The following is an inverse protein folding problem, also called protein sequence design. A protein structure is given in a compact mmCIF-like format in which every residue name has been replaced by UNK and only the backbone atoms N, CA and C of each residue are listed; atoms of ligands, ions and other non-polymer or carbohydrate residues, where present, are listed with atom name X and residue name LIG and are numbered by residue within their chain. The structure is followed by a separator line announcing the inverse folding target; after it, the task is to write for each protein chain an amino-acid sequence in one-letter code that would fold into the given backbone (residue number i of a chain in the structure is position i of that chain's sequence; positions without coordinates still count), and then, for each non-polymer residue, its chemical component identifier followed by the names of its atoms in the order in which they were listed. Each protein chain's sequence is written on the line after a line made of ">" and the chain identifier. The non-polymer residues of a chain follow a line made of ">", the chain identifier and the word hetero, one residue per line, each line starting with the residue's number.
data_IF_451548320885
#
_entry.id   IF_451548320885
#
_cell.length_a   1.000
_cell.length_b   1.000
_cell.length_c   1.000
_cell.angle_alpha   90.00
_cell.angle_beta   90.00
_cell.angle_gamma   90.00
#
_symmetry.space_group_name_H-M   'P 1'
#
loop_
_entity.id
_entity.type
_entity.pdbx_description
1 polymer ?
#
# COMPACT_ATOMS: atom_id res chain seq x y z
N UNK A 1 -24.06 -19.25 35.13
CA UNK A 1 -23.96 -17.36 35.28
C UNK A 1 -24.09 -16.68 33.89
N UNK A 2 -24.95 -16.37 33.64
CA UNK A 2 -25.78 -15.82 32.34
C UNK A 2 -25.28 -14.27 32.40
N UNK A 3 -24.69 -14.33 31.21
CA UNK A 3 -24.83 -12.78 31.06
C UNK A 3 -25.42 -11.85 29.97
N UNK A 4 -26.45 -11.30 30.79
CA UNK A 4 -27.58 -10.25 30.61
C UNK A 4 -26.97 -9.51 29.47
N UNK A 5 -27.32 -9.57 27.91
CA UNK A 5 -26.94 -8.69 27.50
C UNK A 5 -27.54 -7.75 27.41
N UNK A 6 -26.94 -5.89 27.77
CA UNK A 6 -27.51 -5.04 28.02
C UNK A 6 -27.88 -4.44 26.56
N UNK A 7 -29.10 -3.86 26.20
CA UNK A 7 -29.24 -2.92 24.65
C UNK A 7 -28.42 -1.79 24.89
N UNK A 8 -28.09 -0.74 24.11
CA UNK A 8 -27.57 0.33 24.03
C UNK A 8 -28.59 0.81 23.26
N UNK A 9 -28.89 2.24 24.06
CA UNK A 9 -30.00 3.20 23.07
C UNK A 9 -29.89 3.45 21.55
N UNK A 10 -30.43 3.58 20.73
CA UNK A 10 -30.72 4.13 19.66
C UNK A 10 -30.49 5.34 19.57
N UNK A 11 -29.17 5.99 19.13
CA UNK A 11 -29.12 6.78 18.79
C UNK A 11 -29.07 7.51 17.29
N UNK A 12 -29.92 7.71 16.51
CA UNK A 12 -30.18 8.53 15.73
C UNK A 12 -29.37 9.56 15.43
N UNK A 13 -27.80 9.74 14.72
CA UNK A 13 -27.46 10.44 13.95
C UNK A 13 -25.96 9.24 12.56
N UNK A 14 -26.76 8.71 12.21
CA UNK A 14 -25.73 7.93 11.59
C UNK A 14 -25.10 8.73 10.25
N UNK A 15 -24.52 9.77 10.30
CA UNK A 15 -23.91 10.10 9.17
C UNK A 15 -23.46 9.65 7.82
N UNK A 16 -24.28 9.65 6.71
CA UNK A 16 -24.17 9.16 5.46
C UNK A 16 -22.50 8.01 5.40
N UNK A 17 -22.53 6.85 5.54
CA UNK A 17 -21.14 6.48 4.90
C UNK A 17 -21.37 6.53 2.94
N UNK A 18 -20.12 6.80 2.60
CA UNK A 18 -20.06 7.01 1.70
C UNK A 18 -19.94 5.62 0.76
N UNK A 19 -21.34 5.51 -0.07
CA UNK A 19 -21.49 3.91 -0.61
C UNK A 19 -21.69 4.20 -1.93
N UNK A 20 -20.62 4.13 -2.98
CA UNK A 20 -20.48 3.36 -4.46
C UNK A 20 -19.38 3.91 -4.69
N UNK A 21 -18.85 2.77 -5.33
CA UNK A 21 -17.42 2.93 -6.20
C UNK A 21 -17.06 2.00 -6.48
N UNK A 22 -15.97 1.90 -8.01
CA UNK A 22 -15.41 0.75 -7.78
C UNK A 22 -13.81 0.86 -6.71
N UNK A 23 -13.01 -0.17 -6.55
CA UNK A 23 -11.88 -0.15 -6.06
C UNK A 23 -10.91 1.47 -6.40
N UNK A 24 -11.14 1.32 -7.10
CA UNK A 24 -10.17 2.91 -7.71
C UNK A 24 -10.93 4.08 -6.92
N UNK A 25 -12.06 4.22 -6.97
CA UNK A 25 -13.13 5.68 -6.23
C UNK A 25 -12.45 5.34 -4.51
N UNK A 26 -12.52 4.15 -4.13
CA UNK A 26 -12.35 4.21 -2.83
C UNK A 26 -10.49 4.64 -2.21
N UNK A 27 -9.57 4.37 -3.56
CA UNK A 27 -8.28 4.59 -3.23
C UNK A 27 -7.85 5.80 -3.39
N UNK A 28 -9.17 6.28 -4.73
CA UNK A 28 -8.85 8.04 -4.71
C UNK A 28 -9.26 8.77 -3.22
N UNK A 29 -10.68 8.20 -3.11
CA UNK A 29 -11.24 8.70 -1.53
C UNK A 29 -10.10 9.14 -0.46
N UNK A 30 -9.63 7.59 -0.43
CA UNK A 30 -8.26 7.50 0.92
C UNK A 30 -7.33 8.85 0.49
N UNK A 31 -6.90 8.68 -0.95
CA UNK A 31 -5.60 9.65 -1.02
C UNK A 31 -6.24 11.28 -0.62
N UNK A 32 -7.43 11.97 -0.65
CA UNK A 32 -7.90 12.70 -0.57
C UNK A 32 -7.84 12.61 0.53
N UNK A 33 -8.47 11.80 1.75
CA UNK A 33 -8.48 12.11 2.82
C UNK A 33 -7.15 12.06 3.41
N UNK A 34 -6.19 11.49 2.80
CA UNK A 34 -4.83 11.62 3.38
C UNK A 34 -4.23 13.28 3.04
N UNK A 35 -4.75 13.64 2.26
CA UNK A 35 -4.20 15.14 1.54
C UNK A 35 -4.99 15.98 3.10
N UNK A 36 -5.87 16.12 2.73
CA UNK A 36 -6.99 17.07 3.70
C UNK A 36 -6.47 16.72 5.14
N UNK A 37 -6.37 15.64 5.62
CA UNK A 37 -5.86 15.41 6.89
C UNK A 37 -4.22 15.72 7.53
N UNK A 38 -3.45 15.60 6.08
CA UNK A 38 -2.12 15.82 6.12
C UNK A 38 -1.41 14.44 7.10
N UNK A 39 -2.09 12.97 6.62
CA UNK A 39 -2.03 11.75 7.55
C UNK A 39 -1.42 10.88 6.26
N UNK A 40 -0.81 9.81 6.72
CA UNK A 40 -0.35 8.77 5.63
C UNK A 40 -0.92 7.41 6.14
N UNK A 41 -1.31 6.44 5.36
CA UNK A 41 -1.96 4.95 6.41
C UNK A 41 -1.17 4.01 5.38
N UNK A 42 -0.90 3.07 6.31
CA UNK A 42 -0.47 1.62 5.88
C UNK A 42 -1.34 0.26 6.25
N UNK A 43 -1.12 -0.50 5.55
CA UNK A 43 -2.35 -1.95 5.62
C UNK A 43 -1.99 -2.62 6.65
N UNK A 44 -2.65 -2.36 7.78
CA UNK A 44 -2.66 -3.45 8.88
C UNK A 44 -3.14 -4.86 8.89
N UNK A 45 -4.41 -5.20 8.02
CA UNK A 45 -4.85 -6.28 7.92
C UNK A 45 -5.78 -6.15 6.36
N UNK A 46 -5.29 -6.90 6.09
CA UNK A 46 -6.54 -7.13 4.24
C UNK A 46 -6.96 -8.57 4.47
N UNK A 47 -8.13 -8.64 3.98
CA UNK A 47 -8.43 -10.57 3.67
C UNK A 47 -8.32 -10.68 2.50
N UNK A 48 -7.97 -11.97 2.08
CA UNK A 48 -7.60 -12.59 0.68
C UNK A 48 -8.38 -12.04 -0.38
N UNK A 49 -9.38 -12.02 -0.24
CA UNK A 49 -10.40 -11.87 -1.23
C UNK A 49 -11.46 -10.33 -1.20
N UNK A 50 -10.45 -9.48 -0.51
CA UNK A 50 -10.38 -7.94 -0.58
C UNK A 50 -9.92 -7.93 -2.05
N UNK A 51 -11.17 -6.89 -2.87
CA UNK A 51 -11.30 -6.15 -4.08
C UNK A 51 -10.94 -7.40 -4.99
N UNK A 52 -11.25 -7.99 -5.06
CA UNK A 52 -11.13 -9.50 -6.25
C UNK A 52 -12.28 -9.04 -6.80
N UNK A 53 -12.50 -9.56 -8.37
CA UNK A 53 -13.98 -9.91 -8.81
C UNK A 53 -14.43 -10.82 -8.43
N UNK A 54 -16.19 -10.61 -9.09
CA UNK A 54 -16.83 -12.07 -7.90
C UNK A 54 -16.50 -13.20 -8.91
N UNK A 55 -16.25 -13.37 -10.09
CA UNK A 55 -15.69 -14.64 -11.02
C UNK A 55 -14.76 -15.27 -10.52
N UNK A 56 -13.78 -14.56 -9.30
CA UNK A 56 -12.72 -15.19 -8.59
C UNK A 56 -13.01 -15.92 -7.64
N UNK A 57 -14.28 -15.79 -6.88
CA UNK A 57 -14.54 -15.51 -5.89
C UNK A 57 -15.46 -16.92 -5.61
N UNK A 58 -15.46 -18.09 -4.63
CA UNK A 58 -16.72 -18.94 -3.93
C UNK A 58 -17.45 -18.08 -3.08
N UNK A 59 -18.50 -17.74 -3.84
CA UNK A 59 -19.77 -16.91 -2.86
C UNK A 59 -20.15 -17.93 -2.27
N UNK A 60 -20.82 -19.02 -2.84
CA UNK A 60 -21.33 -20.39 -2.33
C UNK A 60 -21.47 -20.84 -0.62
N UNK A 61 -19.89 -20.96 -0.50
CA UNK A 61 -19.70 -20.95 1.04
C UNK A 61 -19.86 -19.71 1.94
N UNK A 62 -20.21 -18.50 0.97
CA UNK A 62 -20.49 -16.99 2.60
C UNK A 62 -21.58 -17.36 3.06
N UNK A 63 -22.39 -16.96 4.28
CA UNK A 63 -23.19 -16.44 4.50
C UNK A 63 -23.81 -15.24 4.29
N UNK A 64 -25.10 -15.27 3.20
CA UNK A 64 -25.89 -14.29 3.08
C UNK A 64 -26.21 -13.55 4.52
N UNK A 65 -26.55 -12.26 4.44
CA UNK A 65 -26.76 -11.26 5.59
C UNK A 65 -27.23 -10.00 4.98
N UNK A 66 -28.01 -9.40 5.90
CA UNK A 66 -29.16 -8.61 5.49
C UNK A 66 -28.70 -7.22 6.57
N UNK A 67 -27.97 -7.36 7.52
CA UNK A 67 -27.82 -6.42 8.21
C UNK A 67 -26.23 -7.13 9.01
N UNK A 68 -25.53 -6.53 9.07
CA UNK A 68 -24.70 -6.47 10.18
C UNK A 68 -24.02 -5.32 11.40
N UNK A 69 -24.54 -5.57 12.35
CA UNK A 69 -24.42 -4.52 13.40
C UNK A 69 -23.96 -5.21 14.96
N UNK A 70 -23.69 -6.07 14.76
CA UNK A 70 -22.49 -6.81 16.09
C UNK A 70 -21.34 -5.17 16.59
N UNK A 71 -21.10 -5.74 17.69
CA UNK A 71 -19.76 -4.90 18.15
C UNK A 71 -18.82 -5.16 16.89
N UNK A 72 -18.18 -6.56 17.02
CA UNK A 72 -17.14 -6.41 15.91
C UNK A 72 -17.15 -5.89 14.36
N UNK A 73 -18.13 -5.43 14.26
CA UNK A 73 -18.69 -4.98 12.77
C UNK A 73 -18.28 -3.60 12.97
N UNK A 74 -17.50 -3.12 12.06
CA UNK A 74 -16.93 -2.07 11.21
C UNK A 74 -16.13 -1.84 10.18
N UNK A 75 -16.91 -0.71 9.84
CA UNK A 75 -18.12 -0.43 9.88
C UNK A 75 -19.31 -1.78 9.65
N UNK A 76 -20.59 -0.91 10.66
CA UNK A 76 -21.68 -1.53 11.13
C UNK A 76 -22.17 -1.21 9.66
N UNK A 77 -23.02 -2.13 9.23
CA UNK A 77 -24.22 -2.39 8.10
C UNK A 77 -25.25 -2.54 8.73
N UNK A 78 -25.96 -1.26 8.82
CA UNK A 78 -27.98 -1.05 8.94
C UNK A 78 -28.53 -2.09 8.20
N UNK A 79 -29.76 -2.62 8.52
CA UNK A 79 -31.09 -3.30 7.51
C UNK A 79 -31.39 -2.58 6.87
N UNK A 80 -31.08 -2.45 5.39
CA UNK A 80 -31.55 -1.74 4.23
C UNK A 80 -32.56 -2.65 3.45
N UNK A 81 -32.80 -3.94 4.25
CA UNK A 81 -34.30 -4.26 3.58
C UNK A 81 -33.05 -5.55 1.85
N UNK A 82 -31.87 -5.32 1.53
CA UNK A 82 -31.69 -5.62 0.45
C UNK A 82 -29.97 -6.60 1.14
N UNK A 83 -30.32 -8.15 0.48
CA UNK A 83 -29.64 -9.08 0.98
C UNK A 83 -28.14 -8.91 0.23
N UNK A 84 -27.24 -9.14 1.10
CA UNK A 84 -25.44 -8.83 0.81
C UNK A 84 -24.73 -9.99 1.36
N UNK A 85 -23.91 -10.15 0.99
CA UNK A 85 -22.58 -10.91 1.10
C UNK A 85 -21.38 -9.96 1.22
N UNK A 86 -20.54 -10.62 2.88
CA UNK A 86 -19.39 -9.63 2.66
C UNK A 86 -18.17 -10.57 2.38
N UNK A 87 -17.48 -10.30 1.17
CA UNK A 87 -16.21 -10.41 0.61
C UNK A 87 -14.91 -10.75 1.41
N UNK A 88 -14.57 -9.11 2.21
CA UNK A 88 -13.65 -8.94 2.81
C UNK A 88 -13.33 -7.35 3.67
N UNK A 89 -12.80 -7.83 4.16
CA UNK A 89 -12.03 -6.27 4.94
C UNK A 89 -10.81 -5.70 4.87
N UNK A 90 -10.57 -4.56 4.92
CA UNK A 90 -9.48 -4.07 4.68
C UNK A 90 -9.06 -2.72 5.73
N UNK A 91 -7.81 -3.02 6.44
CA UNK A 91 -7.82 -1.84 7.52
C UNK A 91 -6.74 -1.44 7.26
N UNK A 92 -6.08 -0.28 7.20
CA UNK A 92 -5.51 0.48 6.80
C UNK A 92 -5.13 1.75 8.20
N UNK A 93 -4.22 1.62 8.86
CA UNK A 93 -4.05 2.38 10.02
C UNK A 93 -2.70 3.79 10.08
N UNK A 94 -2.70 4.50 10.63
CA UNK A 94 -1.98 5.94 10.53
C UNK A 94 -0.64 5.14 10.79
N UNK A 95 0.43 5.87 9.57
CA UNK A 95 1.74 5.99 9.75
C UNK A 95 2.33 5.45 11.39
N UNK A 96 1.84 6.72 11.75
CA UNK A 96 2.40 7.03 13.19
C UNK A 96 1.43 5.95 14.30
N UNK A 97 0.90 5.35 13.71
CA UNK A 97 0.41 4.34 14.94
C UNK A 97 1.47 3.52 15.88
N UNK A 98 0.91 2.29 16.47
CA UNK A 98 1.08 1.88 17.83
C UNK A 98 2.83 1.15 17.14
N UNK A 99 3.75 1.22 17.58
CA UNK A 99 5.25 0.54 17.46
C UNK A 99 5.03 -0.90 17.77
N UNK A 100 4.22 -1.75 17.41
CA UNK A 100 4.51 -3.15 17.53
C UNK A 100 5.62 -4.12 18.02
N UNK A 101 6.61 -3.94 17.63
CA UNK A 101 7.96 -4.16 17.39
C UNK A 101 8.81 -3.54 18.35
N UNK A 102 8.32 -2.61 19.60
CA UNK A 102 9.17 -2.25 20.53
C UNK A 102 9.74 -2.93 21.96
N UNK A 103 9.02 -4.03 21.89
CA UNK A 103 9.03 -5.35 22.88
C UNK A 103 10.33 -5.93 21.97
N UNK A 104 10.12 -6.70 20.95
CA UNK A 104 11.49 -7.15 20.25
C UNK A 104 12.52 -6.17 19.86
N UNK A 105 12.50 -4.86 19.60
CA UNK A 105 14.13 -4.37 19.58
C UNK A 105 14.34 -4.14 21.03
N UNK A 106 13.42 -3.90 22.02
CA UNK A 106 14.20 -3.94 23.83
C UNK A 106 15.05 -5.17 24.15
N UNK A 107 14.49 -6.64 23.65
CA UNK A 107 14.81 -7.51 23.53
C UNK A 107 16.24 -7.61 23.20
N UNK A 108 16.47 -7.24 21.91
CA UNK A 108 17.15 -7.08 21.02
C UNK A 108 18.48 -6.19 21.52
N UNK A 109 18.25 -5.51 21.94
CA UNK A 109 18.85 -4.25 22.39
C UNK A 109 19.76 -5.07 23.57
N UNK A 110 18.83 -5.13 24.63
CA UNK A 110 19.35 -5.62 26.11
C UNK A 110 20.17 -7.15 25.90
N UNK A 111 19.56 -8.23 24.46
CA UNK A 111 21.02 -8.99 24.44
C UNK A 111 21.89 -8.41 23.98
N UNK A 112 21.72 -7.60 22.71
CA UNK A 112 23.66 -6.85 22.65
C UNK A 112 24.20 -6.26 24.04
N UNK A 113 23.62 -5.69 24.70
CA UNK A 113 23.95 -5.42 25.75
C UNK A 113 24.67 -6.03 27.01
N UNK A 114 24.14 -7.25 26.99
CA UNK A 114 24.67 -8.31 27.70
C UNK A 114 25.80 -9.31 27.09
N UNK A 115 25.75 -9.47 25.64
CA UNK A 115 26.76 -10.42 25.17
C UNK A 115 28.15 -9.02 25.44
N UNK A 116 28.17 -7.88 25.12
CA UNK A 116 29.41 -6.87 25.28
C UNK A 116 29.63 -6.49 26.37
N UNK A 117 28.96 -7.07 27.79
CA UNK A 117 29.37 -6.44 29.27
C UNK A 117 30.91 -6.22 29.64
N UNK A 118 31.20 -7.48 29.09
CA UNK A 118 32.61 -8.39 29.54
C UNK A 118 34.02 -7.26 28.61
N UNK A 119 33.40 -6.98 27.35
CA UNK A 119 34.29 -6.54 26.40
C UNK A 119 35.04 -5.36 26.71
N UNK A 120 36.15 -4.80 27.35
CA UNK A 120 36.23 -3.15 27.76
C UNK A 120 36.68 -2.46 26.85
N UNK A 121 36.63 -3.25 25.51
CA UNK A 121 36.94 -2.47 24.02
C UNK A 121 35.59 -2.11 22.82
N UNK A 122 34.44 -2.38 24.18
CA UNK A 122 33.13 -2.24 23.04
C UNK A 122 32.86 -0.47 23.17
N UNK A 123 32.87 -0.12 22.09
CA UNK A 123 32.39 1.08 21.63
C UNK A 123 31.33 0.86 21.32
N UNK A 124 30.52 1.68 22.73
CA UNK A 124 28.73 1.92 22.03
C UNK A 124 28.57 2.55 21.09
N UNK A 125 27.91 1.89 19.95
CA UNK A 125 27.82 3.07 19.32
C UNK A 125 26.59 4.05 19.60
N UNK A 126 27.35 5.35 19.58
CA UNK A 126 26.22 6.30 19.77
C UNK A 126 25.09 6.15 18.96
N UNK A 127 23.83 5.58 18.85
CA UNK A 127 22.69 5.65 18.36
C UNK A 127 22.59 7.11 17.92
N UNK A 128 22.51 8.18 17.07
CA UNK A 128 21.80 8.76 16.93
C UNK A 128 20.30 8.64 17.40
N UNK A 129 20.00 9.47 18.45
CA UNK A 129 18.62 8.96 18.99
C UNK A 129 17.59 9.95 17.67
N UNK A 130 17.53 9.04 17.16
CA UNK A 130 16.02 9.83 15.93
C UNK A 130 14.85 9.43 16.86
N UNK A 131 14.20 10.38 16.83
CA UNK A 131 12.86 9.76 17.52
C UNK A 131 12.27 8.78 16.47
N UNK A 132 10.91 8.05 16.92
CA UNK A 132 10.75 7.48 15.74
C UNK A 132 9.38 7.92 15.33
N UNK A 133 8.99 7.36 14.33
CA UNK A 133 7.42 7.90 13.62
C UNK A 133 6.89 7.54 14.11
N UNK A 134 6.54 6.58 14.94
CA UNK A 134 5.46 5.69 15.83
C UNK A 134 5.13 6.57 17.18
N UNK A 135 4.09 7.36 17.17
CA UNK A 135 3.49 8.04 17.89
C UNK A 135 2.36 7.01 18.51
N UNK A 136 1.51 6.45 18.77
CA UNK A 136 0.80 5.56 19.00
C UNK A 136 -0.47 6.47 18.52
N UNK A 137 -0.54 6.66 17.47
CA UNK A 137 -2.11 7.36 16.83
C UNK A 137 -3.11 5.75 16.79
N UNK A 138 -4.40 6.24 17.15
CA UNK A 138 -4.99 4.85 17.29
C UNK A 138 -6.01 5.59 15.89
N UNK A 139 -5.73 6.24 14.99
CA UNK A 139 -6.42 6.82 14.11
C UNK A 139 -6.28 5.10 12.76
N UNK A 140 -7.68 4.55 12.46
CA UNK A 140 -7.78 3.76 11.26
C UNK A 140 -9.19 4.00 10.59
N UNK A 141 -8.46 3.67 9.07
CA UNK A 141 -9.63 3.23 8.32
C UNK A 141 -10.18 2.33 7.86
N UNK A 142 -11.62 1.48 7.84
CA UNK A 142 -12.08 0.45 7.95
C UNK A 142 -12.99 0.83 6.43
N UNK A 143 -12.58 -0.52 5.93
CA UNK A 143 -13.20 -0.76 5.25
C UNK A 143 -13.72 -2.06 4.82
N UNK A 144 -15.31 -2.38 4.16
CA UNK A 144 -15.56 -3.51 3.75
C UNK A 144 -16.18 -3.66 2.69
N UNK A 145 -15.60 -5.08 1.92
CA UNK A 145 -16.14 -4.77 0.66
C UNK A 145 -17.35 -5.92 0.88
N UNK A 146 -18.53 -5.81 0.45
CA UNK A 146 -19.42 -6.37 0.24
C UNK A 146 -20.17 -6.44 -1.32
N UNK A 147 -21.24 -7.42 -1.68
CA UNK A 147 -21.78 -7.69 -2.94
C UNK A 147 -23.12 -7.37 -2.42
N UNK A 148 -24.13 -6.94 -3.03
CA UNK A 148 -25.38 -6.63 -2.89
C UNK A 148 -26.43 -7.47 -3.58
N UNK A 149 -27.37 -8.10 -3.40
CA UNK A 149 -28.51 -8.80 -4.38
C UNK A 149 -29.67 -7.68 -4.35
N UNK A 150 -29.97 -6.75 -5.08
CA UNK A 150 -31.10 -5.79 -5.05
C UNK A 150 -32.33 -6.29 -5.80
N UNK A 151 -31.80 -7.61 -6.53
CA UNK A 151 -33.30 -8.19 -7.15
C UNK A 151 -34.75 -8.90 -6.06
N UNK A 152 -33.05 -8.97 -4.77
CA UNK A 152 -33.70 -9.90 -3.59
C UNK A 152 -34.44 -9.21 -2.41
N UNK A 153 -34.60 -8.06 -2.83
CA UNK A 153 -35.04 -6.72 -1.52
C UNK A 153 -36.07 -7.15 -0.91
N UNK A 154 -36.04 -7.18 0.30
CA UNK A 154 -37.19 -7.14 1.42
C UNK A 154 -37.91 -6.40 2.29
N UNK A 155 -39.07 -6.13 2.52
CA UNK A 155 -39.50 -5.18 3.62
C UNK A 155 -39.09 -4.89 5.29
N UNK A 156 -39.02 -3.96 5.27
CA UNK A 156 -38.45 -3.95 6.80
C UNK A 156 -38.76 -4.84 7.74
N UNK A 157 -40.24 -5.25 7.65
CA UNK A 157 -41.49 -6.20 8.97
C UNK A 157 -40.91 -7.65 8.20
N UNK A 158 -39.98 -8.20 7.46
CA UNK A 158 -39.88 -9.38 6.79
C UNK A 158 -38.98 -9.90 7.97
N UNK A 159 -40.16 -11.19 7.96
CA UNK A 159 -39.73 -12.68 9.25
C UNK A 159 -38.75 -13.11 8.86
N UNK A 160 -37.90 -13.89 9.78
CA UNK A 160 -36.84 -14.41 9.57
C UNK A 160 -36.83 -15.74 8.65
N UNK A 161 -38.27 -16.31 8.82
CA UNK A 161 -38.25 -17.24 7.54
C UNK A 161 -38.08 -17.02 6.56
N UNK A 162 -38.84 -15.98 5.64
CA UNK A 162 -38.92 -15.16 4.42
C UNK A 162 -37.49 -14.81 4.60
N UNK A 163 -36.28 -14.46 4.91
CA UNK A 163 -34.99 -13.79 4.99
C UNK A 163 -34.18 -15.06 4.81
N UNK A 164 -34.58 -16.44 5.14
CA UNK A 164 -33.69 -17.64 4.83
C UNK A 164 -34.48 -18.28 3.97
N UNK A 165 -35.72 -18.36 3.43
CA UNK A 165 -35.98 -18.63 1.98
C UNK A 165 -35.17 -17.76 1.15
N UNK A 166 -34.92 -16.38 0.97
CA UNK A 166 -34.26 -15.41 -0.19
C UNK A 166 -32.80 -16.17 -0.01
N UNK A 167 -31.84 -15.89 1.25
CA UNK A 167 -31.28 -16.68 1.39
C UNK A 167 -30.52 -17.96 0.41
N UNK A 168 -31.92 -18.99 0.35
CA UNK A 168 -31.26 -19.89 -0.01
C UNK A 168 -31.58 -19.85 -1.60
N UNK A 169 -32.20 -19.08 -2.11
CA UNK A 169 -32.57 -18.70 -3.36
C UNK A 169 -31.65 -17.83 -3.99
N UNK A 170 -30.95 -17.23 -3.51
CA UNK A 170 -29.38 -16.30 -3.50
C UNK A 170 -27.99 -17.42 -3.96
N UNK A 171 -28.69 -18.44 -3.32
CA UNK A 171 -27.71 -19.89 -3.42
C UNK A 171 -27.55 -20.33 -4.28
N UNK A 172 -28.39 -20.80 -4.51
CA UNK A 172 -28.98 -21.56 -6.16
C UNK A 172 -28.87 -20.71 -6.97
N UNK A 173 -29.42 -19.46 -7.25
CA UNK A 173 -29.00 -18.65 -8.29
C UNK A 173 -27.55 -18.41 -8.45
N UNK A 174 -26.72 -18.12 -7.28
CA UNK A 174 -25.45 -18.01 -7.22
C UNK A 174 -24.56 -19.29 -8.36
N UNK A 175 -24.96 -20.47 -8.62
CA UNK A 175 -24.56 -21.12 -9.23
C UNK A 175 -25.09 -20.65 -10.89
N UNK A 176 -25.75 -19.73 -11.32
CA UNK A 176 -26.22 -19.08 -12.38
C UNK A 176 -25.34 -18.09 -13.19
N UNK A 177 -25.36 -17.51 -14.17
CA UNK A 177 -24.87 -16.38 -14.33
C UNK A 177 -25.96 -15.31 -14.77
N UNK A 178 -26.74 -15.60 -14.22
CA UNK A 178 -28.03 -14.43 -14.92
C UNK A 178 -28.14 -13.98 -13.42
N UNK A 179 -27.65 -13.60 -12.01
CA UNK A 179 -27.71 -13.28 -11.22
C UNK A 179 -26.95 -11.90 -11.02
N UNK A 180 -27.88 -10.82 -10.90
CA UNK A 180 -27.29 -9.63 -10.82
C UNK A 180 -26.88 -8.94 -9.56
N UNK A 181 -25.70 -8.63 -9.66
CA UNK A 181 -24.75 -8.48 -8.22
C UNK A 181 -24.54 -7.25 -8.74
N UNK A 182 -24.45 -5.91 -6.98
CA UNK A 182 -23.34 -5.14 -7.18
C UNK A 182 -22.50 -5.03 -5.85
N UNK A 183 -20.80 -4.48 -6.47
CA UNK A 183 -20.13 -4.06 -5.94
C UNK A 183 -20.54 -3.38 -4.76
N UNK A 184 -20.09 -3.47 -3.33
CA UNK A 184 -19.79 -2.34 -3.00
C UNK A 184 -19.31 -2.23 -2.11
N UNK A 185 -18.26 -1.13 -1.67
CA UNK A 185 -17.23 -0.66 -0.27
C UNK A 185 -17.89 0.10 0.24
N UNK A 186 -17.91 -0.18 1.41
CA UNK A 186 -18.37 0.50 2.86
C UNK A 186 -17.17 1.18 3.67
N UNK A 187 -16.77 2.46 3.27
CA UNK A 187 -15.86 3.16 4.44
C UNK A 187 -15.84 3.42 5.57
N UNK A 188 -15.47 3.89 6.65
CA UNK A 188 -14.87 4.51 7.56
C UNK A 188 -13.52 4.77 7.66
N UNK A 189 -14.07 6.50 7.91
CA UNK A 189 -12.99 7.49 7.52
C UNK A 189 -12.58 7.47 9.41
N UNK A 190 -11.96 8.21 9.70
CA UNK A 190 -11.01 8.13 11.05
C UNK A 190 -11.93 9.96 11.07
N UNK A 191 -12.07 10.31 12.03
CA UNK A 191 -12.57 11.93 12.09
C UNK A 191 -11.05 12.20 12.88
N UNK A 192 -11.15 13.81 12.41
CA UNK A 192 -10.13 14.24 12.86
C UNK A 192 -9.83 14.47 14.17
N UNK A 193 -10.47 13.99 15.48
CA UNK A 193 -10.14 13.82 16.50
C UNK A 193 -9.69 12.38 17.01
N UNK A 194 -9.73 11.99 16.07
CA UNK A 194 -9.02 10.39 16.11
C UNK A 194 -7.97 10.45 16.06
N UNK A 195 -7.12 11.50 15.56
CA UNK A 195 -5.89 11.40 15.08
C UNK A 195 -4.93 11.94 16.95
N UNK A 196 -4.75 11.20 17.52
CA UNK A 196 -4.73 11.18 19.08
C UNK A 196 -2.58 10.96 18.53
N UNK A 197 -1.95 11.82 19.96
CA UNK A 197 -0.17 12.02 20.22
C UNK A 197 0.52 12.07 19.39
N UNK A 198 -0.15 12.88 17.82
CA UNK A 198 0.69 13.19 17.06
C UNK A 198 0.52 14.95 16.51
N UNK A 199 0.62 15.63 15.60
CA UNK A 199 0.35 16.87 15.47
C UNK A 199 -0.12 16.37 13.79
N UNK A 200 -1.56 16.76 13.42
CA UNK A 200 -2.09 16.98 12.28
C UNK A 200 -1.13 17.72 11.26
N UNK A 201 -0.56 17.40 10.10
CA UNK A 201 0.62 17.46 9.34
C UNK A 201 1.42 16.85 9.70
N UNK A 202 1.99 16.25 10.98
CA UNK A 202 3.18 15.48 10.80
C UNK A 202 2.66 14.26 9.99
N UNK A 203 2.62 14.31 8.96
CA UNK A 203 2.69 13.75 7.92
C UNK A 203 4.23 14.35 7.41
N UNK A 204 5.12 14.37 8.57
CA UNK A 204 6.48 14.75 8.58
C UNK A 204 6.88 15.40 7.56
N UNK A 205 7.46 16.74 7.29
CA UNK A 205 8.56 16.85 6.22
C UNK A 205 8.63 15.68 5.47
N UNK A 206 9.29 15.60 4.47
CA UNK A 206 10.37 15.06 4.38
C UNK A 206 11.44 15.73 5.03
N UNK A 207 11.69 15.17 6.41
CA UNK A 207 12.61 14.73 6.89
C UNK A 207 13.48 14.39 5.05
N UNK A 208 14.65 15.60 4.93
CA UNK A 208 15.19 14.86 3.83
C UNK A 208 15.88 13.75 3.76
N UNK A 209 14.58 12.88 2.57
CA UNK A 209 15.07 11.79 2.56
C UNK A 209 16.85 11.14 2.14
N UNK A 210 17.01 11.45 3.45
CA UNK A 210 18.27 10.10 3.68
C UNK A 210 17.39 9.10 3.77
N UNK A 211 17.09 9.16 2.21
CA UNK A 211 17.42 7.65 1.33
C UNK A 211 18.70 7.22 2.19
N UNK A 212 18.55 6.26 2.35
CA UNK A 212 20.19 4.99 2.03
C UNK A 212 19.64 4.97 0.72
N UNK A 213 19.88 6.19 -0.50
CA UNK A 213 20.44 6.17 -0.82
C UNK A 213 21.98 5.76 -0.49
N UNK A 214 22.36 4.70 -0.41
CA UNK A 214 23.66 4.13 -1.05
C UNK A 214 23.83 4.78 -2.12
N UNK A 215 24.69 6.20 -1.40
CA UNK A 215 25.23 7.33 -2.42
C UNK A 215 26.07 6.17 -3.26
N UNK A 216 25.57 5.39 -4.12
CA UNK A 216 26.29 4.58 -5.39
C UNK A 216 27.47 6.40 -5.05
N UNK A 217 28.29 6.08 -4.92
CA UNK A 217 29.54 7.30 -4.66
C UNK A 217 29.59 7.48 -5.84
N UNK A 218 29.00 8.81 -6.13
CA UNK A 218 29.41 9.86 -7.66
C UNK A 218 30.63 9.28 -7.81
N UNK A 219 30.83 8.97 -8.68
CA UNK A 219 32.14 8.43 -9.25
C UNK A 219 33.03 9.76 -9.20
N UNK A 220 34.07 9.74 -8.03
CA UNK A 220 34.94 10.88 -8.24
C UNK A 220 35.55 11.33 -9.84
N UNK A 221 35.59 12.30 -9.64
CA UNK A 221 36.26 12.83 -11.22
C UNK A 221 37.34 11.91 -11.31
N UNK A 222 38.22 11.52 -10.89
CA UNK A 222 39.16 10.48 -10.95
C UNK A 222 38.69 8.74 -11.18
N UNK A 223 37.21 8.82 -10.59
CA UNK A 223 36.75 7.67 -11.23
C UNK A 223 36.35 7.62 -12.73
N UNK A 224 35.91 8.09 -13.02
CA UNK A 224 35.45 8.53 -14.42
C UNK A 224 36.29 8.26 -15.44
N UNK A 225 37.52 9.21 -15.34
CA UNK A 225 38.67 9.24 -15.79
C UNK A 225 39.33 7.64 -16.02
N UNK A 226 39.48 6.81 -15.11
CA UNK A 226 39.88 5.91 -14.93
C UNK A 226 38.90 4.61 -15.49
N UNK A 227 37.50 4.94 -15.70
CA UNK A 227 36.60 3.97 -16.47
C UNK A 227 37.34 4.50 -18.19
N UNK A 228 36.91 5.71 -17.94
CA UNK A 228 37.21 6.05 -19.83
C UNK A 228 38.55 5.41 -20.47
N UNK A 229 40.01 5.70 -19.45
CA UNK A 229 41.05 4.91 -19.73
C UNK A 229 40.96 3.85 -19.94
N UNK A 230 40.46 2.73 -19.06
CA UNK A 230 40.32 1.50 -19.08
C UNK A 230 39.37 0.89 -20.29
N UNK A 231 38.37 1.44 -20.88
CA UNK A 231 37.41 1.72 -22.22
C UNK A 231 38.06 1.86 -23.12
N UNK A 232 38.95 2.50 -22.91
CA UNK A 232 39.84 3.04 -24.44
C UNK A 232 40.93 2.06 -24.74
N UNK A 233 41.82 1.45 -23.56
CA UNK A 233 42.59 0.39 -23.58
C UNK A 233 42.16 -0.88 -24.15
N UNK A 234 40.87 -1.31 -23.91
CA UNK A 234 40.21 -2.28 -23.96
C UNK A 234 39.82 -2.23 -25.32
N UNK A 235 39.19 -1.10 -26.12
CA UNK A 235 38.85 -0.49 -27.23
C UNK A 235 40.31 -1.30 -28.45
N UNK A 236 41.33 -0.35 -27.70
CA UNK A 236 43.31 -0.46 -28.45
C UNK A 236 43.05 -2.05 -28.66
N UNK A 237 42.83 -3.11 -27.69
CA UNK A 237 43.27 -4.75 -27.57
C UNK A 237 42.08 -4.93 -28.45
N UNK A 238 40.91 -4.96 -28.63
CA UNK A 238 40.15 -5.54 -29.57
C UNK A 238 40.66 -4.98 -31.00
N UNK A 239 41.02 -3.90 -31.27
CA UNK A 239 41.39 -3.46 -32.71
C UNK A 239 42.70 -4.51 -33.04
N UNK A 240 43.70 -4.19 -32.07
CA UNK A 240 44.66 -5.28 -32.10
C UNK A 240 44.54 -6.68 -32.43
N UNK A 241 43.96 -6.94 -31.61
CA UNK A 241 43.16 -8.37 -31.49
C UNK A 241 42.52 -8.78 -33.21
N UNK A 242 41.89 -8.03 -33.63
CA UNK A 242 40.95 -8.10 -34.56
C UNK A 242 41.67 -7.91 -36.15
N UNK A 243 42.93 -7.02 -36.00
CA UNK A 243 43.89 -6.63 -36.76
C UNK A 243 44.91 -8.28 -37.30
N UNK A 244 45.22 -8.94 -36.15
CA UNK A 244 45.89 -9.70 -36.33
C UNK A 244 45.28 -11.34 -35.79
N UNK A 245 43.99 -11.20 -35.75
CA UNK A 245 43.11 -12.80 -36.01
C UNK A 245 43.36 -13.13 -37.28
N UNK A 246 43.38 -14.23 -38.20
CA UNK A 246 43.08 -14.74 -39.43
C UNK A 246 41.73 -15.75 -39.26
N UNK A 247 41.46 -16.04 -37.82
CA UNK A 247 40.19 -16.43 -37.66
C UNK A 247 38.47 -16.19 -37.82
N UNK A 248 38.24 -15.93 -39.67
CA UNK A 248 36.62 -15.28 -39.21
C UNK A 248 35.61 -15.60 -38.38
N UNK A 249 35.30 -16.68 -38.05
CA UNK A 249 34.74 -16.91 -37.12
C UNK A 249 34.61 -16.40 -35.54
N UNK A 250 35.71 -16.07 -35.02
CA UNK A 250 36.47 -15.74 -33.95
C UNK A 250 35.74 -14.31 -34.09
N UNK A 251 36.43 -13.55 -35.27
CA UNK A 251 35.74 -11.91 -34.95
C UNK A 251 34.81 -11.89 -35.60
N UNK A 252 33.63 -12.92 -36.47
CA UNK A 252 32.27 -12.28 -36.16
C UNK A 252 31.75 -12.56 -34.87
N UNK A 253 32.11 -13.56 -34.09
CA UNK A 253 31.51 -13.96 -32.69
C UNK A 253 31.75 -12.80 -31.87
N UNK A 254 33.32 -12.15 -31.85
CA UNK A 254 33.39 -11.39 -30.88
C UNK A 254 32.59 -9.39 -31.15
N UNK A 255 32.48 -9.71 -32.84
CA UNK A 255 31.13 -8.65 -33.36
C UNK A 255 30.31 -8.80 -32.67
N UNK A 256 28.99 -9.93 -32.60
CA UNK A 256 28.03 -10.19 -32.29
C UNK A 256 28.38 -9.77 -30.40
N UNK A 257 29.15 -10.21 -29.85
CA UNK A 257 29.36 -10.09 -28.32
C UNK A 257 29.27 -8.59 -27.84
N UNK A 258 29.82 -7.86 -28.95
CA UNK A 258 30.11 -6.45 -29.00
C UNK A 258 28.71 -5.69 -29.11
N UNK A 259 27.76 -6.57 -30.36
CA UNK A 259 27.00 -5.71 -30.51
C UNK A 259 25.76 -5.80 -29.32
N UNK A 260 25.46 -6.89 -28.74
CA UNK A 260 25.05 -7.10 -27.80
C UNK A 260 25.08 -6.10 -26.29
N UNK A 261 26.29 -6.45 -26.10
CA UNK A 261 27.14 -5.41 -25.24
C UNK A 261 26.53 -3.72 -25.64
N UNK A 262 26.54 -3.47 -26.16
CA UNK A 262 26.27 -1.96 -26.75
C UNK A 262 24.53 -1.79 -26.60
N UNK A 263 23.92 -2.84 -27.29
CA UNK A 263 22.33 -2.74 -27.10
C UNK A 263 22.10 -2.57 -25.49
N UNK A 264 22.91 -3.59 -24.78
CA UNK A 264 22.57 -3.39 -23.40
C UNK A 264 22.56 -2.30 -22.53
N UNK A 265 23.95 -1.80 -22.84
CA UNK A 265 24.19 -0.43 -22.25
C UNK A 265 23.17 1.09 -23.08
N UNK A 266 22.90 1.14 -24.38
CA UNK A 266 22.05 1.77 -24.82
C UNK A 266 20.71 1.71 -24.15
N UNK A 267 19.96 0.33 -24.01
CA UNK A 267 18.74 -0.08 -23.31
C UNK A 267 18.82 1.14 -21.56
N UNK A 268 20.03 0.28 -20.91
CA UNK A 268 20.12 0.98 -19.84
C UNK A 268 20.20 2.75 -19.48
N UNK A 269 20.91 3.19 -20.51
CA UNK A 269 20.90 4.99 -21.19
C UNK A 269 19.73 5.67 -21.34
N UNK A 270 18.72 4.76 -21.97
CA UNK A 270 17.56 5.26 -22.74
C UNK A 270 16.61 5.32 -21.08
N UNK A 271 16.60 4.63 -20.29
CA UNK A 271 16.04 4.28 -19.03
C UNK A 271 16.38 5.63 -18.26
N UNK A 272 17.62 6.22 -18.50
CA UNK A 272 18.02 7.24 -17.10
C UNK A 272 17.76 8.44 -18.35
N UNK A 273 17.70 8.26 -19.73
CA UNK A 273 16.86 9.88 -20.35
C UNK A 273 14.94 9.97 -19.81
N UNK A 274 14.58 8.98 -19.49
CA UNK A 274 13.05 8.56 -19.00
C UNK A 274 12.96 9.32 -17.69
N UNK A 275 13.98 9.20 -16.79
CA UNK A 275 13.85 9.36 -15.79
C UNK A 275 14.22 10.96 -15.28
N UNK A 276 14.89 11.75 -16.37
CA UNK A 276 15.70 13.25 -16.85
C UNK A 276 14.38 14.05 -16.94
N UNK A 277 13.46 13.36 -17.99
CA UNK A 277 12.61 14.17 -17.99
C UNK A 277 11.60 14.39 -17.23
N UNK A 278 10.97 13.15 -16.23
CA UNK A 278 10.20 13.55 -14.82
C UNK A 278 10.71 14.28 -14.33
N UNK A 279 11.69 14.56 -14.03
CA UNK A 279 12.18 15.59 -12.85
C UNK A 279 12.00 17.14 -13.63
N UNK A 280 11.94 17.21 -14.64
CA UNK A 280 11.71 18.44 -15.44
C UNK A 280 10.57 18.92 -15.62
N UNK A 281 9.88 18.05 -15.76
CA UNK A 281 8.32 18.40 -15.26
C UNK A 281 7.98 19.00 -14.55
N UNK A 282 8.75 18.89 -13.35
CA UNK A 282 8.05 19.42 -11.95
C UNK A 282 8.60 20.07 -11.48
N UNK A 283 9.73 20.73 -12.25
CA UNK A 283 10.72 22.29 -11.78
C UNK A 283 9.95 23.51 -12.38
N UNK A 284 8.99 23.26 -13.57
CA UNK A 284 8.42 24.39 -14.33
C UNK A 284 6.65 24.56 -13.74
N UNK A 285 6.32 24.03 -12.94
CA UNK A 285 4.64 24.40 -12.13
C UNK A 285 5.28 25.18 -10.94
N UNK A 286 6.60 25.42 -10.33
CA UNK A 286 6.64 26.34 -9.44
C UNK A 286 7.01 27.85 -9.59
N UNK A 287 6.90 28.43 -10.46
CA UNK A 287 7.94 29.64 -10.67
C UNK A 287 6.68 30.66 -11.48
N UNK A 288 5.21 30.59 -11.36
CA UNK A 288 4.07 31.78 -11.82
C UNK A 288 3.16 31.87 -11.05
N UNK A 289 3.98 32.34 -9.88
CA UNK A 289 2.68 33.49 -9.01
C UNK A 289 3.53 34.19 -8.10
N UNK A 290 4.24 34.79 -8.40
CA UNK A 290 4.48 36.15 -7.45
C UNK A 290 4.63 36.83 -8.37
N UNK A 291 3.55 38.04 -8.53
CA UNK A 291 3.61 39.39 -8.78
C UNK A 291 2.24 40.12 -9.44
N UNK A 292 1.49 40.38 -8.30
CA UNK A 292 0.63 41.45 -8.53
C UNK A 292 0.35 42.17 -7.48
N UNK A 293 1.34 43.25 -6.99
CA UNK A 293 0.71 44.38 -5.95
C UNK A 293 0.30 45.54 -7.02
#
# INVERSE_FOLDING_TARGET
>A
MSRKRKRIPENDDLESLPTSGTLSQVEDLIKQHELETSSKYICKKKDKDFGKEIMEMDLQARAVRFCDTQENACPPIPFDGIPFIIIGKKILECHQGIDRDLKYKEKKKLERELLHKDDINFKKRKTRHLETKKKSCPAFIKIRHIVKFPDFMVNKDCKKRERMTISTQIKEQLSQPTIKMQHQFIILLPDENDHKNHFKGEALHPEPIEKDVVELPIPSKSSLEIASSTTYEICNQIMSYTNTCNDINVILKLNQELKNSLEFLTMSLDQIDHFIIEDNQFSYIGSTNAIQS
#
